data_IF_151677014345
#
_entry.id   IF_151677014345
#
_cell.length_a   1.000
_cell.length_b   1.000
_cell.length_c   1.000
_cell.angle_alpha   90.00
_cell.angle_beta   90.00
_cell.angle_gamma   90.00
#
_symmetry.space_group_name_H-M   'P 1'
#
loop_
_entity.id
_entity.type
_entity.pdbx_description
1 polymer ?
#
# COMPACT_ATOMS: atom_id res chain seq x y z
N UNK A 1 -9.30 28.42 -16.46
CA UNK A 1 -7.91 28.49 -15.75
C UNK A 1 -7.90 28.24 -14.56
N UNK A 2 -8.46 29.21 -13.98
CA UNK A 2 -8.52 28.76 -12.13
C UNK A 2 -9.08 27.69 -11.90
N UNK A 3 -10.07 26.68 -12.17
CA UNK A 3 -10.19 25.78 -11.55
C UNK A 3 -9.34 24.36 -12.12
N UNK A 4 -8.20 24.99 -13.51
CA UNK A 4 -7.67 23.99 -13.36
C UNK A 4 -6.59 23.68 -12.32
N UNK A 5 -6.30 24.89 -12.18
CA UNK A 5 -4.57 25.15 -11.16
C UNK A 5 -5.59 24.37 -9.93
N UNK A 6 -6.22 24.56 -9.00
CA UNK A 6 -7.02 24.21 -7.89
C UNK A 6 -7.39 22.98 -7.70
N UNK A 7 -7.33 22.10 -9.10
CA UNK A 7 -7.75 20.38 -9.28
C UNK A 7 -5.92 20.07 -9.18
N UNK A 8 -4.62 20.76 -9.77
CA UNK A 8 -3.56 20.56 -9.53
C UNK A 8 -3.69 20.59 -8.47
N UNK A 9 -3.46 21.77 -7.45
CA UNK A 9 -2.93 21.90 -6.00
C UNK A 9 -3.76 20.51 -5.39
N UNK A 10 -4.48 19.91 -5.14
CA UNK A 10 -5.35 19.38 -4.55
C UNK A 10 -4.85 17.41 -4.87
N UNK A 11 -4.15 17.74 -6.39
CA UNK A 11 -3.78 16.05 -6.75
C UNK A 11 -2.32 16.56 -6.39
N UNK A 12 -1.62 17.19 -5.92
CA UNK A 12 -0.55 17.66 -5.53
C UNK A 12 -0.30 17.71 -4.29
N UNK A 13 -1.39 18.19 -3.84
CA UNK A 13 -1.14 18.08 -1.97
C UNK A 13 -1.32 16.19 -1.55
N UNK A 14 -2.42 15.38 -2.35
CA UNK A 14 -2.70 14.03 -2.34
C UNK A 14 -1.32 13.00 -3.04
N UNK A 15 -0.60 14.02 -3.87
CA UNK A 15 0.74 13.08 -4.42
C UNK A 15 2.10 13.43 -3.20
N UNK A 16 1.55 14.40 -2.24
CA UNK A 16 2.47 14.80 -1.27
C UNK A 16 3.26 13.45 -0.20
N UNK A 17 3.61 12.85 -1.19
CA UNK A 17 5.07 11.23 -0.78
C UNK A 17 4.50 11.00 0.75
N UNK A 18 4.84 11.85 1.53
CA UNK A 18 4.68 12.17 2.96
C UNK A 18 3.44 11.38 3.79
N UNK A 19 2.20 12.50 3.44
CA UNK A 19 1.30 12.84 3.68
C UNK A 19 0.13 11.13 3.73
N UNK A 20 0.56 10.00 3.02
CA UNK A 20 -0.04 8.70 2.50
C UNK A 20 0.69 7.95 3.63
N UNK A 21 1.94 8.34 3.31
CA UNK A 21 2.83 6.87 4.28
C UNK A 21 2.46 6.98 6.03
N UNK A 22 2.39 8.57 6.10
CA UNK A 22 2.21 9.12 7.32
C UNK A 22 1.25 8.37 7.95
N UNK A 23 0.28 8.31 7.18
CA UNK A 23 -1.25 7.30 7.42
C UNK A 23 -1.28 5.92 7.45
N UNK A 24 -0.46 5.25 6.06
CA UNK A 24 -0.58 4.11 6.53
C UNK A 24 0.38 3.20 7.79
N UNK A 25 1.46 4.11 8.13
CA UNK A 25 2.00 3.97 9.45
C UNK A 25 1.19 4.13 10.87
N UNK A 26 0.34 5.11 10.95
CA UNK A 26 -0.07 5.46 11.89
C UNK A 26 -1.87 4.39 12.00
N UNK A 27 -2.15 4.15 10.89
CA UNK A 27 -3.24 3.03 10.56
C UNK A 27 -2.75 1.57 10.93
N UNK A 28 -1.13 1.04 10.77
CA UNK A 28 -0.81 0.05 11.32
C UNK A 28 -0.19 0.21 12.99
N UNK A 29 -0.24 0.79 13.45
CA UNK A 29 0.20 1.50 14.66
C UNK A 29 -1.26 1.24 15.28
N UNK A 30 -2.18 1.47 15.22
CA UNK A 30 -3.54 1.48 15.55
C UNK A 30 -4.08 -0.07 15.75
N UNK A 31 -3.52 -0.87 14.68
CA UNK A 31 -3.94 -2.28 14.41
C UNK A 31 -3.24 -2.99 15.16
N UNK A 32 -1.94 -2.98 15.35
CA UNK A 32 -1.18 -3.43 16.59
C UNK A 32 -1.53 -3.43 17.80
N UNK A 33 -1.87 -2.51 18.35
CA UNK A 33 -1.89 -1.99 19.69
C UNK A 33 -3.62 -2.04 19.97
N UNK A 34 -4.32 -1.44 19.87
CA UNK A 34 -5.57 -1.24 19.63
C UNK A 34 -6.79 -2.24 19.33
N UNK A 35 -6.41 -2.53 17.93
CA UNK A 35 -7.65 -3.72 16.98
C UNK A 35 -6.63 -5.11 17.89
N UNK A 36 -5.69 -5.60 17.95
CA UNK A 36 -5.34 -6.81 17.96
C UNK A 36 -5.68 -7.10 19.37
N UNK A 37 -5.46 -6.07 20.63
CA UNK A 37 -5.62 -5.96 22.21
C UNK A 37 -6.84 -6.23 22.47
N UNK A 38 -7.91 -5.12 21.63
CA UNK A 38 -9.15 -5.43 22.05
C UNK A 38 -10.34 -6.63 21.07
N UNK A 39 -9.74 -6.90 19.69
CA UNK A 39 -10.10 -7.79 18.80
C UNK A 39 -9.85 -9.05 18.65
N UNK A 40 -9.24 -9.58 19.45
CA UNK A 40 -8.44 -10.64 19.40
C UNK A 40 -9.30 -12.20 18.63
N UNK A 41 -10.40 -12.22 19.39
CA UNK A 41 -11.42 -13.14 18.66
C UNK A 41 -12.18 -13.12 17.57
N UNK A 42 -11.82 -11.77 16.90
CA UNK A 42 -12.72 -11.84 15.50
C UNK A 42 -11.88 -11.79 14.35
N UNK A 43 -10.15 -11.88 14.32
CA UNK A 43 -9.44 -11.62 13.65
C UNK A 43 -9.62 -13.30 13.40
N UNK A 44 -9.76 -12.84 11.58
CA UNK A 44 -9.78 -14.30 10.89
C UNK A 44 -8.28 -14.77 10.47
N UNK A 45 -8.41 -15.63 9.74
CA UNK A 45 -7.02 -16.45 9.76
C UNK A 45 -5.84 -15.93 8.86
N UNK A 46 -4.76 -15.86 9.23
CA UNK A 46 -3.82 -15.07 8.33
C UNK A 46 -3.71 -15.32 6.99
N UNK A 47 -4.16 -16.66 6.25
CA UNK A 47 -4.34 -16.64 4.99
C UNK A 47 -5.38 -16.02 4.59
N UNK A 48 -6.80 -16.01 5.59
CA UNK A 48 -7.87 -14.47 4.47
C UNK A 48 -7.54 -13.67 4.83
N UNK A 49 -6.52 -12.91 5.59
CA UNK A 49 -6.54 -11.50 6.03
C UNK A 49 -5.37 -11.02 4.55
N UNK A 50 -4.36 -11.78 4.38
CA UNK A 50 -3.37 -11.89 3.11
C UNK A 50 -4.08 -11.72 1.73
N UNK A 51 -5.12 -13.21 1.75
CA UNK A 51 -5.66 -12.57 0.82
C UNK A 51 -6.60 -12.03 0.47
N UNK A 52 -7.64 -11.65 1.29
CA UNK A 52 -8.25 -10.26 1.39
C UNK A 52 -7.67 -9.08 0.94
N UNK A 53 -6.31 -8.80 1.48
CA UNK A 53 -5.12 -8.03 1.03
C UNK A 53 -5.02 -7.84 -0.41
N UNK A 54 -4.61 -9.10 -0.59
CA UNK A 54 -3.77 -9.41 -2.41
C UNK A 54 -5.31 -8.74 -3.37
N UNK A 55 -6.62 -9.54 -2.75
CA UNK A 55 -7.84 -9.10 -3.87
C UNK A 55 -8.11 -7.32 -3.78
N UNK A 56 -8.23 -6.45 -2.48
CA UNK A 56 -8.53 -4.97 -2.50
C UNK A 56 -6.85 -4.57 -3.35
N UNK A 57 -5.87 -4.91 -3.34
CA UNK A 57 -4.65 -4.36 -3.90
C UNK A 57 -5.04 -5.07 -5.64
N UNK A 58 -5.60 -5.72 -6.11
CA UNK A 58 -5.77 -5.93 -7.31
C UNK A 58 -7.03 -4.81 -8.08
N UNK A 59 -8.54 -4.63 -6.67
CA UNK A 59 -9.33 -3.59 -7.08
C UNK A 59 -8.16 -2.27 -7.12
N UNK A 60 -7.42 -2.05 -6.04
CA UNK A 60 -7.23 -0.43 -6.50
C UNK A 60 -6.55 -0.47 -7.58
N UNK A 61 -5.34 -1.50 -8.45
CA UNK A 61 -4.74 -1.27 -9.64
C UNK A 61 -5.59 -0.76 -10.72
N UNK A 62 -7.21 -1.92 -10.67
CA UNK A 62 -8.21 -1.28 -11.55
C UNK A 62 -8.74 -0.09 -11.47
N UNK A 63 -8.49 -0.19 -10.40
CA UNK A 63 -9.29 1.72 -10.36
C UNK A 63 -8.48 2.98 -10.45
N UNK A 64 -6.96 2.51 -10.53
CA UNK A 64 -6.25 3.48 -10.85
C UNK A 64 -5.85 3.68 -12.01
N UNK A 65 -5.92 2.56 -13.16
CA UNK A 65 -6.08 2.70 -14.63
C UNK A 65 -7.45 3.05 -15.11
N UNK A 66 -8.95 2.77 -14.37
CA UNK A 66 -9.69 3.64 -14.62
C UNK A 66 -9.67 5.21 -14.48
N UNK A 67 -9.24 5.18 -13.64
CA UNK A 67 -8.72 7.31 -12.86
C UNK A 67 -8.14 7.97 -14.10
N UNK A 68 -6.93 7.05 -14.85
CA UNK A 68 -6.67 8.08 -15.87
C UNK A 68 -7.46 8.08 -17.16
N UNK A 69 -8.57 7.51 -17.52
CA UNK A 69 -10.03 7.69 -18.70
C UNK A 69 -10.72 8.43 -18.19
N UNK A 70 -11.33 8.72 -17.09
CA UNK A 70 -12.58 8.99 -16.59
C UNK A 70 -12.50 10.55 -15.54
N UNK A 71 -13.52 11.13 -16.41
CA UNK A 71 -13.55 12.85 -15.86
C UNK A 71 -14.31 12.82 -14.12
N UNK A 72 -14.06 12.03 -13.67
CA UNK A 72 -13.74 12.04 -11.86
C UNK A 72 -13.18 11.66 -11.51
N UNK A 73 -11.85 12.10 -12.00
CA UNK A 73 -10.56 11.65 -11.50
C UNK A 73 -10.23 12.01 -9.78
N UNK A 74 -10.75 12.60 -9.09
CA UNK A 74 -10.61 13.26 -7.68
C UNK A 74 -10.76 12.20 -6.96
N UNK A 75 -12.30 11.73 -7.06
CA UNK A 75 -13.38 10.80 -6.74
C UNK A 75 -12.50 8.78 -6.45
N UNK A 76 -12.05 8.80 -7.40
CA UNK A 76 -11.10 7.76 -8.53
C UNK A 76 -9.84 7.28 -7.43
N UNK A 77 -9.10 8.84 -7.48
CA UNK A 77 -7.94 8.29 -6.87
C UNK A 77 -8.46 8.23 -5.23
N UNK A 78 -9.22 9.01 -4.55
CA UNK A 78 -9.33 8.76 -3.35
C UNK A 78 -9.93 7.36 -3.00
N UNK A 79 -10.77 6.83 -4.15
CA UNK A 79 -10.76 5.46 -3.22
C UNK A 79 -9.70 4.45 -4.15
N UNK A 80 -8.94 4.46 -4.62
CA UNK A 80 -7.51 3.96 -5.16
C UNK A 80 -6.81 3.99 -4.16
N UNK A 81 -6.43 5.23 -3.26
CA UNK A 81 -6.08 5.22 -1.66
C UNK A 81 -6.40 4.62 -0.80
N UNK A 82 -7.58 4.42 -0.57
CA UNK A 82 -8.32 3.88 0.13
C UNK A 82 -8.23 2.03 0.65
N UNK A 83 -8.28 1.67 -1.34
CA UNK A 83 -8.46 0.33 -1.18
C UNK A 83 -6.57 -0.10 -1.18
N UNK A 84 -5.41 0.86 -1.58
CA UNK A 84 -4.22 0.42 -1.67
C UNK A 84 -3.41 0.75 0.02
N UNK A 85 -4.26 1.46 0.35
CA UNK A 85 -4.34 1.55 2.52
C UNK A 85 -4.82 0.42 2.85
N UNK A 86 -6.03 0.08 2.82
CA UNK A 86 -6.43 -0.72 3.09
C UNK A 86 -5.76 -2.45 3.03
N UNK A 87 -5.46 -2.63 1.77
CA UNK A 87 -4.47 -4.09 0.90
C UNK A 87 -3.03 -3.85 1.92
N UNK A 88 -2.53 -2.99 1.76
CA UNK A 88 -1.38 -2.69 3.09
C UNK A 88 -1.54 -2.64 4.37
N UNK A 89 -2.53 -2.43 5.06
CA UNK A 89 -2.71 -2.70 6.16
C UNK A 89 -3.07 -4.02 6.61
N UNK A 90 -3.38 -4.84 5.29
CA UNK A 90 -4.32 -6.47 5.58
C UNK A 90 -2.88 -7.51 5.40
N UNK A 91 -1.76 -6.72 4.66
CA UNK A 91 -0.98 -7.82 4.39
C UNK A 91 0.17 -7.41 5.68
N UNK A 92 0.65 -6.26 5.51
CA UNK A 92 1.94 -6.25 6.19
C UNK A 92 1.84 -6.81 7.71
N UNK A 93 1.06 -6.33 8.24
CA UNK A 93 0.87 -6.88 9.88
C UNK A 93 0.91 -8.59 9.87
N UNK A 94 0.43 -9.13 9.02
CA UNK A 94 -0.29 -10.54 8.63
C UNK A 94 1.14 -11.45 8.25
N UNK A 95 2.19 -10.43 7.21
CA UNK A 95 3.48 -11.08 6.75
C UNK A 95 4.27 -10.85 8.00
N UNK A 96 4.55 -9.95 8.88
CA UNK A 96 5.00 -9.82 10.02
C UNK A 96 5.08 -11.02 10.86
N UNK A 97 3.64 -10.82 11.23
CA UNK A 97 2.82 -12.05 12.18
C UNK A 97 3.25 -13.74 11.87
N UNK A 98 3.28 -13.72 10.68
CA UNK A 98 3.22 -15.29 9.79
C UNK A 98 5.04 -15.25 9.69
N UNK A 99 5.98 -14.23 9.88
CA UNK A 99 7.60 -14.29 9.75
C UNK A 99 7.78 -14.51 11.27
N UNK A 100 7.26 -13.82 12.29
CA UNK A 100 7.28 -13.98 13.69
C UNK A 100 7.59 -15.49 13.85
N UNK A 101 6.42 -16.53 13.58
CA UNK A 101 5.43 -17.28 13.80
C UNK A 101 6.66 -18.29 13.27
N UNK A 102 6.88 -18.35 11.90
CA UNK A 102 8.17 -19.55 11.28
C UNK A 102 9.70 -19.09 11.67
N UNK A 103 9.68 -17.93 12.41
CA UNK A 103 11.38 -17.73 12.69
C UNK A 103 11.89 -18.63 14.26
N UNK A 104 12.89 -18.95 13.91
CA UNK A 104 13.61 -19.42 15.29
C UNK A 104 13.54 -18.41 16.25
N UNK A 105 13.51 -18.87 17.52
CA UNK A 105 13.33 -17.49 18.85
C UNK A 105 14.53 -16.37 18.89
N UNK A 106 15.76 -17.09 18.46
CA UNK A 106 16.95 -16.24 19.03
C UNK A 106 17.06 -15.58 17.11
N UNK A 107 16.15 -15.78 16.25
CA UNK A 107 16.42 -15.43 15.28
C UNK A 107 15.13 -14.28 14.57
N UNK A 108 14.06 -14.21 15.13
CA UNK A 108 12.96 -13.72 15.40
C UNK A 108 12.84 -11.97 14.91
N UNK A 109 13.83 -11.29 15.54
CA UNK A 109 14.76 -9.97 14.81
C UNK A 109 15.21 -9.84 13.61
N UNK A 110 15.99 -10.75 13.03
CA UNK A 110 16.63 -11.04 12.07
C UNK A 110 15.56 -11.29 10.88
N UNK A 111 14.50 -12.30 10.90
CA UNK A 111 13.87 -12.81 10.21
C UNK A 111 12.97 -11.44 9.76
N UNK A 112 12.57 -10.45 10.93
CA UNK A 112 11.31 -9.26 10.60
C UNK A 112 12.43 -8.10 9.93
N UNK A 113 13.53 -8.10 10.51
CA UNK A 113 14.26 -7.05 9.83
C UNK A 113 14.42 -7.24 7.95
N UNK A 114 14.94 -8.89 7.45
CA UNK A 114 14.77 -9.33 6.07
C UNK A 114 13.26 -8.58 5.69
N UNK A 115 12.19 -9.29 6.52
CA UNK A 115 10.94 -8.91 5.74
C UNK A 115 10.83 -7.41 5.32
N UNK A 116 11.27 -6.36 6.41
CA UNK A 116 11.59 -4.98 5.59
C UNK A 116 12.31 -4.72 4.93
N UNK A 117 13.40 -5.28 4.86
CA UNK A 117 14.60 -4.93 3.90
C UNK A 117 13.92 -5.63 2.66
N UNK A 118 12.79 -6.70 2.43
CA UNK A 118 12.80 -7.09 1.18
C UNK A 118 11.47 -6.26 0.21
N UNK A 119 11.12 -5.41 1.64
CA UNK A 119 9.94 -4.39 1.33
C UNK A 119 10.23 -3.22 0.41
N UNK A 120 11.92 -2.79 0.89
CA UNK A 120 12.40 -1.97 0.37
C UNK A 120 13.12 -1.82 -0.66
N UNK A 121 13.66 -3.52 -0.83
CA UNK A 121 13.68 -4.13 -2.13
C UNK A 121 13.01 -3.76 -2.86
N UNK A 122 11.63 -4.43 -2.84
CA UNK A 122 10.83 -4.51 -3.67
C UNK A 122 10.21 -3.06 -4.90
N UNK A 123 10.16 -1.58 -3.48
CA UNK A 123 9.98 -0.23 -3.80
C UNK A 123 11.02 -0.09 -4.75
N UNK A 124 12.03 -0.11 -4.15
CA UNK A 124 13.37 0.35 -5.31
C UNK A 124 12.80 -0.64 -6.37
N UNK A 125 12.70 -1.68 -6.87
CA UNK A 125 12.43 -2.17 -7.79
C UNK A 125 11.55 -2.03 -8.61
N UNK A 126 10.41 -1.60 -8.16
CA UNK A 126 9.19 -1.01 -8.83
C UNK A 126 9.55 0.06 -9.40
N UNK A 127 10.05 0.91 -8.92
CA UNK A 127 10.61 2.64 -9.31
C UNK A 127 11.38 2.81 -10.39
N UNK A 128 13.06 1.72 -10.06
CA UNK A 128 13.39 1.46 -11.43
C UNK A 128 12.79 1.07 -12.72
N UNK A 129 11.44 0.22 -12.27
CA UNK A 129 10.66 -0.74 -13.81
C UNK A 129 9.93 0.44 -14.06
N UNK A 130 9.38 1.39 -13.02
CA UNK A 130 8.46 2.16 -13.49
C UNK A 130 8.92 3.50 -14.70
N UNK A 131 10.64 3.59 -14.71
CA UNK A 131 11.56 4.38 -15.27
C UNK A 131 11.63 3.98 -16.62
N UNK A 132 11.95 2.43 -16.31
CA UNK A 132 12.21 2.10 -17.52
C UNK A 132 11.17 1.69 -18.45
N UNK A 133 9.52 1.57 -18.11
CA UNK A 133 8.51 1.11 -18.96
C UNK A 133 8.67 2.94 -19.47
N UNK A 134 8.65 3.65 -18.66
CA UNK A 134 8.13 5.25 -19.20
C UNK A 134 9.27 5.59 -20.38
N UNK A 135 10.72 5.41 -19.94
CA UNK A 135 11.55 5.59 -20.78
C UNK A 135 11.28 4.86 -22.51
N UNK A 136 10.90 3.52 -22.40
CA UNK A 136 10.59 2.89 -23.18
C UNK A 136 9.35 3.08 -24.17
N UNK A 137 8.28 3.67 -23.32
CA UNK A 137 7.43 4.13 -23.90
C UNK A 137 7.55 5.64 -25.10
N UNK A 138 8.38 6.97 -24.34
CA UNK A 138 8.85 7.56 -24.91
C UNK A 138 9.71 7.35 -26.15
N UNK A 139 10.35 6.37 -26.49
CA UNK A 139 11.24 5.86 -27.86
C UNK A 139 10.13 4.94 -28.57
N UNK A 140 8.84 4.94 -28.26
CA UNK A 140 8.24 4.43 -29.61
C UNK A 140 7.03 5.03 -29.78
N UNK A 141 7.11 6.47 -29.16
CA UNK A 141 6.19 7.13 -29.96
C UNK A 141 7.10 8.46 -30.17
#
# INVERSE_FOLDING_TARGET
HIKKYSIDLHSLMFEDYGTYHITVLLLFFIYQFIIRGCFHKYIPSMLTRMGAGIAFALLGCITQVLAQKFLLYDFLLLVEQVLTGTSCFLILPTSLEFTVAQSPEYMRGIMVGLCYFSFGIGYSCAFMLSHFVKTWYYYII
#
